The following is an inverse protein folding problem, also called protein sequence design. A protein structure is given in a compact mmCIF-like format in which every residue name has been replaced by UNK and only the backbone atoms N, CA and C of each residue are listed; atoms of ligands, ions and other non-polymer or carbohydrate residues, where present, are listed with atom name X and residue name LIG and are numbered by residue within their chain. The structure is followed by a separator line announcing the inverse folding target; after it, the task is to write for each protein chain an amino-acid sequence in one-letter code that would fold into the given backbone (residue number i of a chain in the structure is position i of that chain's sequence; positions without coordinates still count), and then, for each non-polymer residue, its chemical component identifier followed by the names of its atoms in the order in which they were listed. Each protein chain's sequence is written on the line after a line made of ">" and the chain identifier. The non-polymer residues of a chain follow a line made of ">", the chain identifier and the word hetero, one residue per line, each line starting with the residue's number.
data_IF_678911198492
#
_entry.id   IF_678911198492
#
_cell.length_a   1.000
_cell.length_b   1.000
_cell.length_c   1.000
_cell.angle_alpha   90.00
_cell.angle_beta   90.00
_cell.angle_gamma   90.00
#
_symmetry.space_group_name_H-M   'P 1'
#
loop_
_entity.id
_entity.type
_entity.pdbx_description
1 polymer ?
#
# COMPACT_ATOMS: atom_id res chain seq x y z
N UNK A 1 -22.74 35.95 17.84
CA UNK A 1 -22.37 35.05 18.06
C UNK A 1 -21.66 34.28 17.49
N UNK A 2 -20.66 34.53 16.92
CA UNK A 2 -19.52 33.44 16.14
C UNK A 2 -18.78 32.56 16.95
N UNK A 3 -19.67 30.88 16.90
CA UNK A 3 -18.50 29.85 17.66
C UNK A 3 -17.26 29.77 16.63
N UNK A 4 -16.15 29.95 17.28
CA UNK A 4 -14.76 29.78 17.08
C UNK A 4 -14.77 28.10 16.54
N UNK A 5 -15.19 27.24 15.69
CA UNK A 5 -15.21 26.16 15.63
C UNK A 5 -13.82 25.60 15.01
N UNK A 6 -13.00 26.62 15.25
CA UNK A 6 -11.93 26.10 14.86
C UNK A 6 -10.36 25.54 15.95
N UNK A 7 -10.77 24.72 16.58
CA UNK A 7 -9.94 24.53 17.19
C UNK A 7 -9.36 23.42 16.50
N UNK A 8 -8.44 23.91 16.11
CA UNK A 8 -7.64 22.71 15.05
C UNK A 8 -7.79 21.16 15.56
N UNK A 9 -7.79 20.08 15.19
CA UNK A 9 -8.10 18.70 15.29
C UNK A 9 -6.47 18.52 15.04
N UNK A 10 -5.79 18.14 16.00
CA UNK A 10 -4.31 18.31 15.94
C UNK A 10 -4.22 16.53 15.55
N UNK A 11 -3.79 16.59 14.34
CA UNK A 11 -3.38 15.28 13.43
C UNK A 11 -2.46 14.82 14.03
N UNK A 12 -2.57 13.43 14.68
CA UNK A 12 -1.94 12.18 15.12
C UNK A 12 -0.96 11.91 14.38
N UNK A 13 0.25 12.30 13.92
CA UNK A 13 1.34 11.44 13.54
C UNK A 13 1.39 9.52 14.05
N UNK A 14 1.19 8.88 13.47
CA UNK A 14 0.99 7.54 13.64
C UNK A 14 1.85 6.06 13.06
N UNK A 15 2.44 7.05 11.98
CA UNK A 15 3.44 5.78 11.40
C UNK A 15 4.31 7.01 10.33
N UNK A 16 5.59 5.66 9.62
CA UNK A 16 6.39 6.44 9.06
C UNK A 16 6.82 5.50 7.98
N UNK A 17 6.81 6.08 6.93
CA UNK A 17 7.06 5.24 5.33
C UNK A 17 8.60 5.22 5.41
N UNK A 18 9.42 4.15 4.65
CA UNK A 18 10.31 3.88 4.56
C UNK A 18 10.22 2.98 2.82
N UNK A 19 12.17 3.15 1.99
CA UNK A 19 12.25 2.30 1.39
C UNK A 19 12.50 0.61 2.31
N UNK A 20 12.23 -0.23 1.30
CA UNK A 20 13.07 -1.73 2.21
C UNK A 20 14.80 -1.38 1.08
N UNK A 21 15.37 -2.36 1.71
CA UNK A 21 16.29 -2.30 1.04
C UNK A 21 16.84 -2.81 -0.20
N UNK A 22 17.75 -2.17 -0.93
CA UNK A 22 17.59 -2.46 -2.48
C UNK A 22 17.73 -3.96 -2.57
N UNK A 23 18.50 -4.83 -1.91
CA UNK A 23 18.30 -6.34 -2.13
C UNK A 23 17.17 -6.96 -1.52
N UNK A 24 15.85 -6.77 -1.30
CA UNK A 24 14.88 -6.88 -0.44
C UNK A 24 13.97 -6.58 -1.91
N UNK A 25 14.38 -4.94 -2.38
CA UNK A 25 13.61 -4.68 -3.84
C UNK A 25 13.86 -5.50 -4.95
N UNK A 26 14.98 -6.18 -5.26
CA UNK A 26 15.42 -7.08 -5.88
C UNK A 26 14.65 -8.17 -6.06
N UNK A 27 14.46 -9.10 -4.83
CA UNK A 27 14.06 -10.16 -4.33
C UNK A 27 12.01 -9.69 -4.68
N UNK A 28 12.06 -9.79 -4.36
CA UNK A 28 10.38 -9.01 -4.89
C UNK A 28 10.02 -8.58 -5.71
N UNK A 29 10.82 -7.99 -6.34
CA UNK A 29 10.67 -7.51 -8.22
C UNK A 29 10.89 -9.02 -9.04
N UNK A 30 12.09 -9.88 -8.74
CA UNK A 30 12.12 -11.19 -9.36
C UNK A 30 10.89 -12.21 -9.21
N UNK A 31 10.54 -11.96 -7.83
CA UNK A 31 9.12 -12.71 -7.66
C UNK A 31 7.39 -12.54 -7.92
N UNK A 32 7.90 -11.38 -8.53
CA UNK A 32 6.99 -10.59 -9.33
C UNK A 32 6.50 -10.81 -11.02
N UNK A 33 8.10 -10.81 -11.48
CA UNK A 33 8.32 -10.45 -12.88
C UNK A 33 8.74 -11.33 -13.30
N UNK A 34 10.26 -12.21 -12.48
CA UNK A 34 11.28 -13.40 -13.13
C UNK A 34 11.91 -12.45 -13.68
N UNK A 35 12.52 -11.07 -13.26
CA UNK A 35 13.26 -10.26 -14.20
C UNK A 35 14.12 -9.90 -12.84
N UNK A 36 15.33 -9.26 -13.57
CA UNK A 36 16.29 -8.69 -12.58
C UNK A 36 15.82 -6.86 -12.25
N UNK A 37 16.20 -6.16 -11.70
CA UNK A 37 15.95 -4.75 -11.75
C UNK A 37 16.99 -4.12 -11.38
N UNK A 38 16.95 -2.85 -12.13
CA UNK A 38 18.25 -1.94 -12.09
C UNK A 38 18.32 -1.04 -10.90
N UNK A 39 19.23 -0.54 -10.26
CA UNK A 39 19.87 -0.01 -8.73
C UNK A 39 18.56 1.58 -9.35
N UNK A 40 18.63 2.18 -10.39
CA UNK A 40 17.85 3.51 -11.20
C UNK A 40 16.55 3.25 -10.68
N UNK A 41 16.09 2.03 -10.93
CA UNK A 41 14.27 2.24 -10.86
C UNK A 41 14.10 2.24 -9.11
N UNK A 42 14.75 1.21 -8.14
CA UNK A 42 14.75 1.63 -7.11
C UNK A 42 15.12 2.88 -6.49
N UNK A 43 16.19 3.57 -7.06
CA UNK A 43 16.17 5.09 -6.33
C UNK A 43 15.21 5.94 -6.57
N UNK A 44 14.40 5.66 -8.23
CA UNK A 44 13.37 6.55 -8.13
C UNK A 44 12.22 6.31 -7.54
N UNK A 45 12.14 5.19 -6.73
CA UNK A 45 10.95 4.63 -5.93
C UNK A 45 10.48 6.10 -5.14
N UNK A 46 9.62 6.45 -5.15
CA UNK A 46 8.95 7.67 -4.38
C UNK A 46 8.08 7.17 -2.90
N UNK A 47 8.27 7.62 -1.66
CA UNK A 47 7.77 7.60 -0.61
C UNK A 47 5.93 7.92 -1.22
N UNK A 48 4.98 6.85 -0.03
CA UNK A 48 3.14 7.44 -0.83
C UNK A 48 3.79 9.01 0.47
N UNK A 49 2.61 9.99 -0.31
CA UNK A 49 2.22 10.97 -0.01
C UNK A 49 0.69 11.41 0.34
N UNK A 50 0.39 12.50 1.07
CA UNK A 50 -0.86 12.59 1.18
C UNK A 50 -0.50 14.01 -0.28
N UNK A 51 -1.86 13.98 -1.21
CA UNK A 51 -1.97 14.93 -2.01
C UNK A 51 -2.16 16.58 -1.53
N UNK A 52 -3.06 16.47 -0.83
CA UNK A 52 -3.38 18.01 0.31
C UNK A 52 -3.31 17.64 1.53
N UNK A 53 -3.35 19.02 2.29
CA UNK A 53 -3.74 19.42 3.85
C UNK A 53 -5.09 18.35 4.48
N UNK A 54 -5.91 18.12 3.51
CA UNK A 54 -7.29 17.92 4.03
C UNK A 54 -7.34 16.29 3.83
N UNK A 55 -6.31 15.53 2.45
CA UNK A 55 -6.45 14.43 2.13
C UNK A 55 -6.19 13.49 3.45
N UNK A 56 -6.77 12.24 3.60
CA UNK A 56 -6.56 11.18 4.56
C UNK A 56 -5.76 10.40 3.59
N UNK A 57 -5.67 10.35 2.93
CA UNK A 57 -5.49 8.79 1.77
C UNK A 57 -3.65 9.69 1.10
N UNK A 58 -2.84 7.99 1.43
CA UNK A 58 -1.06 8.25 1.18
C UNK A 58 -1.11 7.62 -0.02
N UNK A 59 -1.15 8.63 -1.67
CA UNK A 59 -0.66 7.81 -2.79
C UNK A 59 0.67 6.80 -2.90
N UNK A 60 0.34 5.62 -3.17
CA UNK A 60 1.71 4.79 -3.79
C UNK A 60 1.85 4.60 -5.27
N UNK A 61 3.04 5.25 -5.65
CA UNK A 61 3.22 5.21 -6.74
C UNK A 61 3.97 4.31 -7.56
N UNK A 62 3.62 4.05 -8.68
CA UNK A 62 4.19 2.75 -9.52
C UNK A 62 5.70 2.74 -9.66
N UNK A 63 6.48 1.47 -9.45
CA UNK A 63 7.89 2.03 -9.78
C UNK A 63 8.14 1.25 -11.56
N UNK A 64 7.04 1.21 -12.19
CA UNK A 64 7.28 0.84 -13.24
C UNK A 64 5.85 1.22 -14.26
N UNK A 65 6.19 1.33 -15.74
CA UNK A 65 4.77 1.66 -16.57
C UNK A 65 4.63 0.20 -16.87
N UNK A 66 3.04 0.04 -16.57
CA UNK A 66 2.08 -0.79 -17.14
C UNK A 66 0.78 -0.70 -17.68
N UNK A 67 0.66 -1.93 -18.28
CA UNK A 67 -0.79 -1.57 -19.08
C UNK A 67 -1.57 -2.72 -18.78
N UNK A 68 -2.85 -2.94 -18.50
CA UNK A 68 -3.80 -3.97 -17.90
C UNK A 68 -4.79 -3.84 -19.30
N UNK A 69 -5.61 -4.73 -19.74
CA UNK A 69 -6.57 -4.71 -20.38
C UNK A 69 -7.51 -5.49 -19.95
N UNK A 70 -9.07 -5.52 -19.50
CA UNK A 70 -9.95 -6.03 -18.89
C UNK A 70 -9.63 -7.53 -18.49
N UNK A 71 -9.82 -7.81 -17.02
CA UNK A 71 -9.76 -9.21 -16.32
C UNK A 71 -7.92 -9.34 -16.09
N UNK A 72 -6.50 -8.65 -16.90
CA UNK A 72 -5.82 -8.46 -16.29
C UNK A 72 -5.19 -7.86 -15.01
N UNK A 73 -4.06 -8.69 -14.51
CA UNK A 73 -3.78 -8.62 -13.07
C UNK A 73 -2.43 -8.32 -12.93
N UNK A 74 -1.74 -7.62 -12.11
CA UNK A 74 -0.63 -7.49 -11.89
C UNK A 74 -0.24 -6.97 -10.59
N UNK A 75 1.10 -7.55 -9.70
CA UNK A 75 1.58 -7.67 -8.57
C UNK A 75 2.63 -6.98 -8.64
N UNK A 76 2.58 -5.74 -8.02
CA UNK A 76 3.18 -4.37 -7.81
C UNK A 76 4.40 -4.80 -6.71
N UNK A 77 5.28 -4.96 -6.50
CA UNK A 77 6.82 -4.47 -5.50
C UNK A 77 7.00 -3.25 -5.62
N UNK A 78 5.73 -2.39 -4.40
CA UNK A 78 6.17 -1.48 -4.11
C UNK A 78 7.47 -0.30 -3.81
N UNK A 79 8.43 -1.27 -3.22
CA UNK A 79 9.75 -0.58 -2.61
C UNK A 79 9.36 -0.06 -1.36
N UNK A 80 8.27 0.08 -0.49
CA UNK A 80 7.81 0.86 0.76
C UNK A 80 7.52 -0.13 1.83
N UNK A 81 7.96 -0.08 2.89
CA UNK A 81 7.43 -0.15 4.12
C UNK A 81 6.98 0.86 5.05
N UNK A 82 6.53 0.27 6.18
CA UNK A 82 5.72 1.09 6.78
C UNK A 82 5.67 0.73 8.12
N UNK A 83 6.23 1.56 9.04
CA UNK A 83 6.33 1.66 10.69
C UNK A 83 5.03 2.19 11.12
N UNK A 84 4.30 1.64 11.99
CA UNK A 84 3.33 2.04 12.58
C UNK A 84 2.92 1.94 14.02
N UNK A 85 2.54 3.15 14.46
CA UNK A 85 2.28 2.73 16.40
C UNK A 85 1.42 1.64 16.62
N UNK A 86 1.37 1.00 17.50
CA UNK A 86 0.63 0.41 17.87
C UNK A 86 -1.35 1.06 18.18
N UNK A 87 -2.03 -0.65 17.63
CA UNK A 87 -3.37 0.35 17.39
C UNK A 87 -3.25 0.72 16.68
N UNK A 88 -2.60 1.21 15.63
CA UNK A 88 -3.11 1.30 14.23
C UNK A 88 -2.84 0.53 13.05
N UNK A 89 -3.29 0.33 11.95
CA UNK A 89 -3.31 -0.26 10.73
C UNK A 89 -3.30 0.65 9.38
N UNK A 90 -2.65 0.25 8.30
CA UNK A 90 -2.98 0.94 7.45
C UNK A 90 -3.60 -0.18 6.45
N UNK A 91 -4.36 0.66 5.57
CA UNK A 91 -5.32 0.19 4.86
C UNK A 91 -5.40 0.64 3.66
N UNK A 92 -5.04 -0.34 2.59
CA UNK A 92 -4.84 -0.35 1.23
C UNK A 92 -6.16 0.11 0.24
N UNK A 93 -6.25 0.91 -0.41
CA UNK A 93 -7.66 0.97 -1.34
C UNK A 93 -6.88 1.42 -2.80
N UNK A 94 -7.44 0.76 -3.95
CA UNK A 94 -7.65 1.27 -5.11
C UNK A 94 -8.13 3.35 -5.37
N UNK A 95 -6.88 4.06 -6.20
CA UNK A 95 -6.91 5.25 -6.21
C UNK A 95 -8.26 5.56 -6.94
N UNK A 96 -9.34 6.39 -6.46
CA UNK A 96 -10.73 6.65 -6.88
C UNK A 96 -10.90 6.84 -8.33
N UNK A 97 -10.15 7.64 -8.77
CA UNK A 97 -9.70 7.79 -10.44
C UNK A 97 -9.92 6.45 -11.33
N UNK A 98 -8.73 5.57 -10.92
CA UNK A 98 -9.08 4.44 -11.74
C UNK A 98 -9.51 3.29 -11.06
N UNK A 99 -10.43 3.33 -10.10
CA UNK A 99 -11.64 2.55 -9.53
C UNK A 99 -13.14 3.27 -10.34
N UNK A 100 -13.12 4.54 -10.74
CA UNK A 100 -14.46 5.26 -11.40
C UNK A 100 -14.25 4.87 -13.16
N UNK A 101 -13.24 4.93 -13.30
CA UNK A 101 -12.50 5.32 -14.85
C UNK A 101 -12.77 3.64 -14.98
N UNK A 102 -12.21 2.57 -14.93
CA UNK A 102 -11.99 1.16 -14.98
C UNK A 102 -11.98 0.08 -13.96
N UNK A 103 -12.93 0.15 -13.04
CA UNK A 103 -13.05 -0.37 -11.91
C UNK A 103 -11.99 -1.39 -11.02
N UNK A 104 -10.75 -0.76 -11.24
CA UNK A 104 -9.43 -1.13 -10.91
C UNK A 104 -9.95 -1.75 -9.53
N UNK A 105 -9.25 -3.00 -8.63
CA UNK A 105 -9.68 -3.77 -7.90
C UNK A 105 -8.33 -3.91 -7.05
N UNK A 106 -8.83 -3.94 -6.10
CA UNK A 106 -7.24 -4.85 -5.17
C UNK A 106 -7.52 -6.02 -4.95
N UNK A 107 -6.89 -7.24 -5.59
CA UNK A 107 -7.24 -8.41 -5.70
C UNK A 107 -7.64 -9.52 -4.45
N UNK A 108 -7.30 -8.64 -2.66
CA UNK A 108 -7.35 -8.78 -1.62
C UNK A 108 -9.17 -8.01 -1.34
N UNK A 109 -9.46 -7.09 -2.37
CA UNK A 109 -10.49 -6.22 -1.35
C UNK A 109 -9.84 -4.61 -1.07
N UNK A 110 -9.26 -5.09 0.30
CA UNK A 110 -8.86 -3.87 0.99
C UNK A 110 -6.98 -4.78 1.52
N UNK A 111 -6.24 -4.02 1.05
CA UNK A 111 -4.63 -4.35 1.69
C UNK A 111 -4.93 -3.99 3.34
N UNK A 112 -4.44 -4.91 4.21
CA UNK A 112 -4.49 -5.01 5.60
C UNK A 112 -2.74 -5.40 6.10
N UNK A 113 -1.96 -3.73 6.16
CA UNK A 113 -0.84 -3.59 6.77
C UNK A 113 -0.92 -3.56 8.24
N UNK A 114 -0.37 -4.36 8.69
CA UNK A 114 -0.50 -4.26 10.30
C UNK A 114 0.75 -3.90 10.87
N UNK A 115 1.42 -3.30 11.97
CA UNK A 115 2.12 -2.60 12.57
C UNK A 115 3.15 -3.77 12.92
N UNK A 116 2.89 -4.91 13.32
CA UNK A 116 4.18 -6.23 13.29
C UNK A 116 5.29 -6.79 12.16
N UNK A 117 4.21 -5.97 10.99
CA UNK A 117 4.76 -6.91 9.39
C UNK A 117 5.86 -5.68 8.79
N UNK A 118 6.63 -4.75 9.73
CA UNK A 118 7.56 -3.82 9.51
C UNK A 118 8.47 -4.92 9.91
N UNK A 119 8.89 -5.73 10.94
CA UNK A 119 9.51 -6.34 11.14
C UNK A 119 9.72 -8.09 10.32
N UNK A 120 8.88 -8.59 9.65
CA UNK A 120 8.89 -9.47 8.85
C UNK A 120 10.34 -9.96 7.91
N UNK A 121 10.43 -11.30 7.91
CA UNK A 121 11.68 -11.32 7.13
C UNK A 121 12.23 -11.05 5.76
N UNK A 122 10.70 -10.01 5.02
CA UNK A 122 10.77 -9.23 3.78
C UNK A 122 11.24 -7.88 4.11
N UNK A 123 10.99 -7.80 5.62
CA UNK A 123 11.60 -5.99 5.44
C UNK A 123 10.11 -5.59 5.38
N UNK A 124 8.80 -6.07 5.75
CA UNK A 124 8.04 -5.93 5.78
C UNK A 124 6.95 -4.77 4.36
N UNK A 125 8.02 -5.82 3.20
CA UNK A 125 7.84 -5.24 2.30
C UNK A 125 6.17 -5.58 1.42
N UNK A 126 6.17 -3.89 0.90
CA UNK A 126 4.76 -3.76 0.82
C UNK A 126 4.11 -4.41 -0.55
N UNK A 127 3.21 -5.18 -1.38
CA UNK A 127 2.74 -5.52 -2.67
C UNK A 127 1.54 -5.35 -2.57
N UNK A 128 1.13 -4.70 -3.73
CA UNK A 128 -0.08 -4.30 -4.21
C UNK A 128 -0.28 -4.97 -5.68
N UNK A 129 -1.77 -5.63 -5.19
CA UNK A 129 -2.00 -6.94 -6.43
C UNK A 129 -2.95 -6.35 -6.95
N UNK A 130 -3.25 -5.55 -8.16
CA UNK A 130 -4.11 -5.08 -8.51
C UNK A 130 -5.17 -5.63 -10.15
N UNK A 131 -6.36 -5.80 -10.43
CA UNK A 131 -6.94 -6.18 -11.62
C UNK A 131 -7.70 -4.82 -12.25
N UNK A 132 -7.94 -5.07 -13.09
CA UNK A 132 -8.17 -4.32 -14.33
C UNK A 132 -9.59 -5.37 -14.70
N UNK A 133 -10.83 -4.31 -13.93
CA UNK A 133 -12.35 -5.33 -13.73
C UNK A 133 -13.10 -4.49 -14.69
N UNK A 134 -12.97 -3.89 -15.58
CA UNK A 134 -13.60 -2.99 -16.65
C UNK A 134 -14.25 -4.11 -17.39
N UNK A 135 -16.08 -4.01 -17.42
CA UNK A 135 -16.89 -4.45 -18.01
C UNK A 135 -17.49 -3.24 -19.77
N UNK A 136 -16.44 -2.52 -19.47
CA UNK A 136 -16.93 -0.98 -20.75
C UNK A 136 -15.40 -1.63 -22.03
N UNK A 137 -14.61 -2.47 -21.74
CA UNK A 137 -13.67 -2.83 -22.73
C UNK A 137 -12.37 -1.51 -22.44
N UNK A 138 -11.88 -1.55 -21.49
CA UNK A 138 -11.40 0.03 -21.06
C UNK A 138 -9.73 -0.70 -20.66
N UNK A 139 -8.80 -0.09 -21.15
CA UNK A 139 -7.35 -0.83 -20.62
C UNK A 139 -6.87 0.49 -19.80
N UNK A 140 -6.34 -0.14 -18.51
CA UNK A 140 -5.67 0.50 -17.20
C UNK A 140 -4.52 0.86 -18.10
N UNK A 141 -3.90 2.32 -18.06
CA UNK A 141 -2.39 2.82 -18.34
C UNK A 141 -1.90 3.51 -17.32
N UNK A 142 -0.89 3.04 -16.62
CA UNK A 142 0.08 3.93 -15.35
C UNK A 142 1.47 3.74 -16.07
N UNK A 143 1.59 5.12 -15.63
CA UNK A 143 3.25 5.19 -15.96
C UNK A 143 4.03 4.88 -14.69
N UNK A 144 5.19 4.84 -14.68
CA UNK A 144 6.34 4.97 -13.78
C UNK A 144 6.23 6.36 -12.72
N UNK A 145 6.19 5.99 -11.75
CA UNK A 145 5.97 7.36 -11.13
C UNK A 145 5.16 7.81 -10.53
N UNK A 146 3.45 7.31 -11.65
CA UNK A 146 2.29 7.66 -11.41
C UNK A 146 1.62 6.90 -10.38
N UNK A 147 0.23 7.54 -9.08
CA UNK A 147 -0.05 6.81 -7.80
C UNK A 147 -1.12 6.18 -8.95
N UNK A 148 -1.12 4.90 -8.03
CA UNK A 148 -1.85 3.96 -8.76
C UNK A 148 -3.09 3.04 -7.56
N UNK A 149 -2.29 3.29 -6.48
CA UNK A 149 -3.29 2.68 -4.80
C UNK A 149 -2.92 4.34 -4.40
N UNK A 150 -3.49 3.74 -3.05
CA UNK A 150 -3.71 4.79 -1.88
C UNK A 150 -4.19 3.82 -0.26
N UNK A 151 -3.15 4.31 0.62
CA UNK A 151 -3.25 3.89 1.76
C UNK A 151 -3.54 4.96 2.72
N UNK A 152 -4.78 4.70 3.91
CA UNK A 152 -5.28 5.30 4.86
C UNK A 152 -4.91 4.26 6.36
N UNK A 153 -4.05 5.25 7.27
CA UNK A 153 -4.20 4.98 8.92
C UNK A 153 -5.27 4.80 9.23
N UNK A 154 -5.84 3.47 10.23
CA UNK A 154 -6.85 3.79 10.87
C UNK A 154 -6.42 3.05 12.27
N UNK A 155 -7.57 3.81 13.38
CA UNK A 155 -7.13 2.90 14.45
C UNK A 155 -8.34 2.05 14.37
N UNK A 156 -8.08 0.84 15.55
CA UNK A 156 -8.56 -0.48 15.60
C UNK A 156 -8.15 -0.90 17.32
N UNK A 157 -9.45 -1.45 17.40
CA UNK A 157 -10.08 -2.38 18.69
C UNK A 157 -9.58 -3.78 18.71
N UNK A 158 -9.03 -4.50 19.74
CA UNK A 158 -9.21 -5.60 20.09
C UNK A 158 -10.44 -5.97 20.88
N UNK A 159 -10.76 -7.45 21.37
CA UNK A 159 -11.86 -7.94 21.95
C UNK A 159 -11.16 -8.04 23.44
N UNK A 160 -12.22 -8.05 24.46
CA UNK A 160 -11.55 -7.93 25.93
C UNK A 160 -10.75 -9.46 26.60
N UNK A 161 -11.37 -10.13 25.52
CA UNK A 161 -10.92 -11.56 25.93
C UNK A 161 -9.68 -12.00 24.77
N UNK A 162 -9.24 -11.13 24.57
CA UNK A 162 -7.66 -10.86 23.74
C UNK A 162 -6.73 -11.63 24.43
N UNK A 163 -5.73 -12.72 23.73
CA UNK A 163 -4.94 -13.58 24.81
C UNK A 163 -4.17 -13.54 23.71
N UNK A 164 -3.70 -12.80 22.91
CA UNK A 164 -2.74 -13.49 21.66
C UNK A 164 -1.52 -12.83 22.06
N UNK A 165 -0.58 -13.53 21.88
CA UNK A 165 0.87 -12.99 22.15
C UNK A 165 2.07 -13.89 21.23
N UNK A 166 1.61 -14.15 20.05
CA UNK A 166 2.32 -14.44 19.04
C UNK A 166 3.08 -13.45 18.47
N UNK A 167 4.18 -13.41 17.68
CA UNK A 167 4.77 -12.54 17.36
C UNK A 167 4.80 -13.12 15.57
N UNK A 168 4.54 -11.95 14.61
CA UNK A 168 4.77 -12.44 13.39
C UNK A 168 5.73 -12.56 12.55
N UNK A 169 6.04 -13.69 12.06
CA UNK A 169 6.88 -14.37 11.19
C UNK A 169 6.76 -14.61 9.93
N UNK A 170 6.79 -13.78 8.93
CA UNK A 170 6.55 -13.43 7.25
C UNK A 170 5.43 -13.11 6.68
N UNK A 171 5.21 -13.22 5.66
CA UNK A 171 4.39 -11.69 4.92
C UNK A 171 2.99 -12.91 4.68
N UNK A 172 2.69 -12.35 3.17
CA UNK A 172 0.87 -12.75 3.28
C UNK A 172 0.29 -13.89 3.60
N UNK A 173 -0.48 -14.47 4.29
CA UNK A 173 -1.11 -15.68 4.32
C UNK A 173 0.03 -16.70 5.76
N UNK A 174 1.34 -16.23 6.02
CA UNK A 174 2.15 -17.09 6.91
C UNK A 174 1.46 -17.01 8.16
N UNK A 175 0.05 -16.39 8.84
CA UNK A 175 -0.33 -16.46 10.15
C UNK A 175 -1.52 -17.54 10.22
N UNK A 176 -1.34 -18.54 9.14
CA UNK A 176 -2.62 -19.54 9.28
C UNK A 176 -1.80 -20.65 8.97
N UNK A 177 -1.20 -21.85 9.65
CA UNK A 177 -0.91 -22.82 9.48
C UNK A 177 -2.21 -24.15 9.21
#
# INVERSE_FOLDING_TARGET
>A
MHLDFCRGVRMQKVAKFYKVSFEQFQEGWHDAFGQSVSKEVYDAVSLPKRATIGSAGYDFYSPLTFSLAPGETIKIPTGIRAEINEGWVLMLYPRSGLGFKYRVQLNNTVGIIDSDYFYSDNEGHIFIKITNDSNEGKTVAVEAGQGFAQGLFMPFGITVDDEVSAMRNGGFGSTTK
#
